data_IF_340828436790
#
_entry.id   IF_340828436790
#
_cell.length_a   1.000
_cell.length_b   1.000
_cell.length_c   1.000
_cell.angle_alpha   90.00
_cell.angle_beta   90.00
_cell.angle_gamma   90.00
#
_symmetry.space_group_name_H-M   'P 1'
#
loop_
_entity.id
_entity.type
_entity.pdbx_description
1 polymer ?
#
# COMPACT_ATOMS: atom_id res chain seq x y z
N UNK A 1 -5.12 7.83 -14.07
CA UNK A 1 -4.47 7.16 -12.83
C UNK A 1 -3.12 6.54 -14.20
N UNK A 2 -2.01 7.06 -13.66
CA UNK A 2 -0.73 6.32 -14.35
C UNK A 2 0.16 5.19 -13.09
N UNK A 3 1.02 4.55 -13.79
CA UNK A 3 1.78 3.63 -13.43
C UNK A 3 2.88 4.54 -12.33
N UNK A 4 3.06 3.83 -10.92
CA UNK A 4 4.42 4.64 -10.25
C UNK A 4 5.17 3.83 -9.84
N UNK A 5 6.37 3.73 -9.77
CA UNK A 5 7.51 2.97 -9.57
C UNK A 5 8.19 3.26 -8.42
N UNK A 6 8.60 2.68 -7.16
CA UNK A 6 8.51 2.72 -6.01
C UNK A 6 10.30 1.48 -5.60
N UNK A 7 10.78 2.14 -5.35
CA UNK A 7 12.46 1.86 -4.88
C UNK A 7 11.60 0.65 -3.64
N UNK A 8 11.91 -0.54 -3.89
CA UNK A 8 11.34 -1.22 -2.56
C UNK A 8 12.53 -1.75 -1.58
N UNK A 9 13.56 -1.58 -1.62
CA UNK A 9 14.91 -1.14 -0.85
C UNK A 9 15.01 0.36 0.24
N UNK A 10 14.17 0.94 -0.27
CA UNK A 10 14.34 2.42 0.40
C UNK A 10 12.68 2.46 1.34
N UNK A 11 11.76 1.55 1.00
CA UNK A 11 10.22 1.75 1.95
C UNK A 11 10.94 1.34 3.25
N UNK A 12 10.56 2.49 4.07
CA UNK A 12 10.15 1.78 5.82
C UNK A 12 9.86 0.32 6.00
N UNK A 13 10.26 -0.37 6.15
CA UNK A 13 9.30 -1.53 7.16
C UNK A 13 8.68 -1.27 8.01
N UNK A 14 7.72 -1.33 7.48
CA UNK A 14 6.39 -1.22 8.32
C UNK A 14 6.29 -3.26 8.30
N UNK A 15 6.79 -3.87 7.46
CA UNK A 15 6.71 -5.15 7.80
C UNK A 15 7.52 -6.01 8.16
N UNK A 16 7.09 -6.05 9.98
CA UNK A 16 8.08 -6.54 10.47
C UNK A 16 7.96 -7.95 10.65
N UNK A 17 9.20 -8.61 11.38
CA UNK A 17 9.72 -9.66 11.38
C UNK A 17 8.78 -11.38 11.41
N UNK A 18 7.50 -10.54 11.60
CA UNK A 18 6.51 -12.01 11.61
C UNK A 18 6.34 -12.21 10.44
N UNK A 19 6.69 -11.74 9.29
CA UNK A 19 6.18 -12.10 8.17
C UNK A 19 7.35 -12.73 7.60
N UNK A 20 8.23 -13.38 7.99
CA UNK A 20 9.66 -14.19 7.84
C UNK A 20 9.29 -15.86 7.16
N UNK A 21 8.06 -15.95 8.01
CA UNK A 21 7.77 -17.48 8.52
C UNK A 21 6.68 -18.07 7.99
N UNK A 22 6.13 -16.46 7.22
CA UNK A 22 4.23 -16.74 6.37
C UNK A 22 4.50 -17.53 4.81
N UNK A 23 3.84 -18.12 4.49
CA UNK A 23 3.14 -18.40 3.35
C UNK A 23 2.98 -16.91 2.46
N UNK A 24 3.54 -17.00 1.23
CA UNK A 24 3.70 -15.99 0.11
C UNK A 24 2.79 -14.93 0.19
N UNK A 25 1.39 -15.60 0.28
CA UNK A 25 -0.19 -15.36 0.18
C UNK A 25 -0.83 -14.56 1.07
N UNK A 26 -0.37 -15.19 2.41
CA UNK A 26 -0.59 -14.24 3.74
C UNK A 26 -0.01 -12.99 3.74
N UNK A 27 1.27 -13.21 3.36
CA UNK A 27 2.27 -12.09 3.77
C UNK A 27 1.65 -10.87 2.96
N UNK A 28 0.74 -11.22 1.24
CA UNK A 28 0.58 -10.46 0.73
C UNK A 28 -0.73 -9.68 1.37
N UNK A 29 -1.77 -10.62 1.61
CA UNK A 29 -2.85 -10.01 2.56
C UNK A 29 -1.99 -8.96 3.91
N UNK A 30 -1.62 -9.86 4.56
CA UNK A 30 -1.27 -8.68 5.82
C UNK A 30 -0.45 -7.55 5.24
N UNK A 31 -0.01 -7.32 4.26
CA UNK A 31 0.90 -6.35 3.41
C UNK A 31 -0.10 -5.43 2.89
N UNK A 32 -1.49 -5.86 2.59
CA UNK A 32 -2.20 -4.99 2.13
C UNK A 32 -3.05 -4.03 3.29
N UNK A 33 -3.31 -5.07 4.32
CA UNK A 33 -4.23 -4.44 4.90
C UNK A 33 -3.30 -3.69 5.75
N UNK A 34 -1.79 -3.78 6.15
CA UNK A 34 -1.32 -2.77 6.80
C UNK A 34 -1.32 -1.84 6.06
N UNK A 35 -0.68 -1.35 4.84
CA UNK A 35 -0.86 -0.29 3.74
C UNK A 35 -2.32 0.62 4.16
N UNK A 36 -3.48 -0.51 3.85
CA UNK A 36 -4.50 0.48 4.28
C UNK A 36 -4.66 0.56 5.55
N UNK A 37 -4.41 -0.13 6.49
CA UNK A 37 -4.83 0.97 7.93
C UNK A 37 -3.39 2.08 8.10
N UNK A 38 -2.06 2.16 8.06
CA UNK A 38 -1.32 3.35 7.49
C UNK A 38 -2.85 4.61 7.00
N UNK A 39 -2.52 4.25 5.39
CA UNK A 39 -3.37 5.12 4.81
C UNK A 39 -5.05 5.81 5.65
N UNK A 40 -5.46 4.81 6.49
CA UNK A 40 -6.48 5.17 7.54
C UNK A 40 -5.85 6.49 8.43
N UNK A 41 -4.27 5.58 9.31
CA UNK A 41 -3.95 6.31 9.95
C UNK A 41 -3.72 7.97 9.70
N UNK A 42 -3.25 7.55 8.34
CA UNK A 42 -3.20 9.21 7.87
C UNK A 42 -4.25 10.06 7.77
N UNK A 43 -5.54 9.51 7.89
CA UNK A 43 -6.55 10.55 7.59
C UNK A 43 -6.92 10.93 6.92
N UNK A 44 -6.24 10.17 5.43
CA UNK A 44 -6.50 10.24 4.68
C UNK A 44 -8.36 9.97 3.69
N UNK A 45 -8.95 11.24 2.96
CA UNK A 45 -9.88 10.80 2.28
C UNK A 45 -10.24 10.51 1.44
N UNK A 46 -10.87 9.06 1.28
CA UNK A 46 -11.16 8.34 -0.05
C UNK A 46 -12.79 7.69 -0.30
N UNK A 47 -13.20 7.91 -0.92
CA UNK A 47 -14.72 6.69 -1.14
C UNK A 47 -14.49 5.67 -0.90
N UNK A 48 -13.48 4.97 -1.87
CA UNK A 48 -13.45 3.68 -2.08
C UNK A 48 -11.92 3.59 -2.08
N UNK A 49 -11.38 2.25 -1.59
CA UNK A 49 -9.80 1.87 -1.89
C UNK A 49 -9.80 0.67 -1.11
N UNK A 50 -8.94 -0.30 -2.27
CA UNK A 50 -8.83 -1.50 -2.79
C UNK A 50 -7.02 -1.96 -2.90
N UNK A 51 -6.53 -2.48 -2.12
CA UNK A 51 -5.55 -2.69 -1.83
C UNK A 51 -5.28 -4.30 -2.60
N UNK A 52 -4.72 -4.88 -3.39
CA UNK A 52 -4.02 -6.05 -3.90
C UNK A 52 -2.75 -5.93 -4.12
N UNK A 53 -1.74 -6.82 -3.49
CA UNK A 53 -0.49 -7.16 -3.45
C UNK A 53 0.02 -8.40 -4.61
N UNK A 54 0.68 -8.42 -5.32
CA UNK A 54 1.12 -9.21 -5.73
C UNK A 54 2.43 -9.48 -5.83
N UNK A 55 3.59 -10.55 -6.58
CA UNK A 55 4.77 -10.50 -5.98
C UNK A 55 6.49 -9.56 -6.55
N UNK A 56 5.58 -8.38 -7.59
CA UNK A 56 6.28 -7.60 -8.46
C UNK A 56 5.41 -6.20 -7.92
N UNK A 57 3.96 -6.05 -7.84
CA UNK A 57 3.85 -5.22 -7.83
C UNK A 57 2.34 -4.68 -6.97
N UNK A 58 1.97 -3.60 -6.54
CA UNK A 58 1.00 -3.45 -5.76
C UNK A 58 -0.29 -2.71 -6.43
N UNK A 59 -1.32 -3.19 -6.56
CA UNK A 59 -2.67 -2.81 -7.70
C UNK A 59 -3.08 -2.02 -6.21
N UNK A 60 -3.57 -0.66 -6.56
CA UNK A 60 -4.34 0.07 -5.77
C UNK A 60 -5.42 0.73 -6.56
N UNK A 61 -6.87 0.54 -5.91
CA UNK A 61 -7.94 0.74 -7.06
C UNK A 61 -8.80 1.01 -6.27
N UNK A 62 -9.39 2.74 -6.10
CA UNK A 62 -9.85 3.16 -5.43
C UNK A 62 -10.32 4.69 -5.92
N UNK A 63 -10.91 5.32 -5.34
CA UNK A 63 -11.76 6.46 -6.00
C UNK A 63 -11.51 7.60 -4.51
N UNK A 64 -11.11 8.96 -4.90
CA UNK A 64 -10.62 9.61 -4.22
C UNK A 64 -11.40 11.11 -4.96
N UNK A 65 -11.47 11.95 -4.04
CA UNK A 65 -12.34 13.38 -4.23
C UNK A 65 -11.30 13.79 -5.45
N UNK A 66 -10.05 14.45 -4.98
CA UNK A 66 -8.90 14.90 -5.70
C UNK A 66 -7.68 14.40 -5.70
N UNK A 67 -7.18 14.79 -7.36
CA UNK A 67 -6.18 13.89 -7.58
C UNK A 67 -4.86 13.92 -6.44
N UNK A 68 -4.80 15.16 -5.88
CA UNK A 68 -4.05 15.27 -4.58
C UNK A 68 -4.51 14.24 -3.97
N UNK A 69 -5.10 13.83 -3.10
CA UNK A 69 -5.29 12.74 -2.14
C UNK A 69 -5.04 10.94 -2.85
N UNK A 70 -4.74 11.64 -4.19
CA UNK A 70 -4.75 9.75 -4.95
C UNK A 70 -3.44 9.47 -4.66
N UNK A 71 -2.47 10.66 -5.41
CA UNK A 71 -1.08 11.01 -5.03
C UNK A 71 -0.67 10.65 -3.91
N UNK A 72 -0.87 11.53 -2.86
CA UNK A 72 -0.90 10.77 -1.18
C UNK A 72 -1.32 9.54 -0.98
N UNK A 73 -1.97 8.63 -1.14
CA UNK A 73 -1.87 7.64 -1.15
C UNK A 73 -1.08 6.89 -1.64
N UNK A 74 -0.73 6.99 -2.68
CA UNK A 74 0.21 6.37 -3.68
C UNK A 74 1.84 6.41 -2.78
N UNK A 75 1.68 7.54 -2.47
CA UNK A 75 2.92 7.89 -1.89
C UNK A 75 3.04 7.35 -0.64
N UNK A 76 2.12 7.19 0.09
CA UNK A 76 2.00 6.85 1.47
C UNK A 76 2.39 5.10 1.30
N UNK A 77 1.43 4.32 0.48
CA UNK A 77 1.63 3.23 0.18
C UNK A 77 3.53 2.88 -0.53
N UNK A 78 3.93 3.69 -1.42
CA UNK A 78 5.13 3.57 -1.94
C UNK A 78 6.22 3.30 -1.18
N UNK A 79 5.56 4.29 0.27
CA UNK A 79 7.07 4.84 0.70
C UNK A 79 7.25 3.56 1.93
N UNK A 80 5.85 2.47 1.99
CA UNK A 80 6.12 1.77 2.93
C UNK A 80 5.71 -0.09 2.33
N UNK A 81 6.32 -0.24 1.43
CA UNK A 81 6.45 -0.61 -0.04
C UNK A 81 7.89 -1.22 -0.40
#
# INVERSE_FOLDING_TARGET
MGLFSFIKEKGAKIFGKKEEDAPIEEKKELQAQALLDYVKSLGLTYNRLKLSVTDDDVKVEGEVATQADAEKILLAIGNHY
#
